data_IF_629476096728
#
_entry.id   IF_629476096728
#
_cell.length_a   1.000
_cell.length_b   1.000
_cell.length_c   1.000
_cell.angle_alpha   90.00
_cell.angle_beta   90.00
_cell.angle_gamma   90.00
#
_symmetry.space_group_name_H-M   'P 1'
#
loop_
_entity.id
_entity.type
_entity.pdbx_description
1 polymer ?
#
# COMPACT_ATOMS: atom_id res chain seq x y z
N UNK A 1 -32.93 1.64 2.48
CA UNK A 1 -31.38 2.11 2.82
C UNK A 1 -31.81 3.47 3.54
N UNK A 2 -30.98 3.71 4.65
CA UNK A 2 -30.83 5.18 5.63
C UNK A 2 -29.95 6.07 4.74
N UNK A 3 -31.07 7.65 4.37
CA UNK A 3 -30.51 8.25 3.71
C UNK A 3 -29.73 8.66 4.78
N UNK A 4 -28.17 9.06 4.42
CA UNK A 4 -26.92 9.41 5.42
C UNK A 4 -27.30 11.43 5.38
N UNK A 5 -26.63 11.58 6.36
CA UNK A 5 -27.03 13.52 6.37
C UNK A 5 -25.46 13.84 6.22
N UNK A 6 -25.52 15.07 5.57
CA UNK A 6 -24.90 15.61 4.78
C UNK A 6 -23.81 15.88 5.64
N UNK A 7 -23.80 16.54 6.77
CA UNK A 7 -22.51 15.91 7.76
C UNK A 7 -21.48 14.62 7.80
N UNK A 8 -22.41 13.40 7.68
CA UNK A 8 -21.93 12.52 7.69
C UNK A 8 -21.03 11.77 6.73
N UNK A 9 -21.56 12.38 5.62
CA UNK A 9 -20.58 12.61 3.95
C UNK A 9 -19.17 13.21 4.14
N UNK A 10 -19.94 14.80 4.61
CA UNK A 10 -18.50 15.70 4.68
C UNK A 10 -17.80 14.49 6.12
N UNK A 11 -18.00 14.24 7.07
CA UNK A 11 -16.95 13.22 7.57
C UNK A 11 -16.07 12.01 6.97
N UNK A 12 -16.79 11.39 6.62
CA UNK A 12 -16.51 9.79 5.77
C UNK A 12 -15.55 10.75 4.73
N UNK A 13 -15.93 12.10 3.83
CA UNK A 13 -14.84 12.46 3.30
C UNK A 13 -13.47 12.82 3.74
N UNK A 14 -12.97 13.29 4.78
CA UNK A 14 -12.44 13.57 5.48
C UNK A 14 -11.44 11.91 6.57
N UNK A 15 -11.95 11.24 6.25
CA UNK A 15 -11.33 10.07 6.84
C UNK A 15 -9.84 9.51 6.77
N UNK A 16 -9.13 10.58 7.36
CA UNK A 16 -7.57 10.30 7.39
C UNK A 16 -7.00 9.05 7.83
N UNK A 17 -7.81 8.53 8.52
CA UNK A 17 -7.52 7.79 9.33
C UNK A 17 -7.92 6.19 8.60
N UNK A 18 -8.91 5.91 8.44
CA UNK A 18 -9.96 4.60 8.49
C UNK A 18 -9.62 4.53 6.86
N UNK A 19 -10.19 5.66 5.95
CA UNK A 19 -10.19 5.91 4.01
C UNK A 19 -8.98 7.33 3.72
N UNK A 20 -7.50 6.85 4.39
CA UNK A 20 -7.47 8.39 3.46
C UNK A 20 -7.28 8.28 2.22
N UNK A 21 -7.64 9.40 1.48
CA UNK A 21 -7.48 9.10 0.15
C UNK A 21 -6.10 8.47 -1.28
N UNK A 22 -5.02 8.85 -0.65
CA UNK A 22 -3.70 8.53 -0.92
C UNK A 22 -3.45 7.12 -0.91
N UNK A 23 -4.15 6.53 -0.75
CA UNK A 23 -4.30 5.03 -0.78
C UNK A 23 -5.68 4.44 -1.59
N UNK A 24 -6.39 5.25 -1.45
CA UNK A 24 -7.45 4.80 -2.78
C UNK A 24 -7.57 5.23 -4.17
N UNK A 25 -7.48 3.77 -4.98
CA UNK A 25 -7.44 4.09 -6.74
C UNK A 25 -9.15 5.21 -6.94
N UNK A 26 -9.08 5.34 -8.12
CA UNK A 26 -10.00 6.03 -9.00
C UNK A 26 -11.26 5.46 -8.97
N UNK A 27 -10.94 4.03 -9.34
CA UNK A 27 -12.25 3.51 -8.97
C UNK A 27 -12.98 2.73 -7.41
N UNK A 28 -11.87 3.11 -6.12
CA UNK A 28 -12.55 2.86 -4.91
C UNK A 28 -11.15 1.52 -4.44
N UNK A 29 -10.42 1.17 -5.15
CA UNK A 29 -9.98 -0.01 -4.59
C UNK A 29 -8.51 0.30 -3.28
N UNK A 30 -8.66 -0.21 -2.36
CA UNK A 30 -7.90 0.64 -1.50
C UNK A 30 -5.99 -0.43 -1.86
N UNK A 31 -5.07 0.47 -1.56
CA UNK A 31 -3.76 -0.69 -1.68
C UNK A 31 -3.75 -1.31 -0.60
N UNK A 32 -4.25 -1.40 0.30
CA UNK A 32 -4.06 -2.52 1.52
C UNK A 32 -4.83 -3.68 1.08
N UNK A 33 -6.20 -3.58 0.20
CA UNK A 33 -6.57 -4.42 -0.90
C UNK A 33 -5.41 -5.37 -1.63
N UNK A 34 -4.61 -4.85 -2.82
CA UNK A 34 -3.69 -5.22 -3.77
C UNK A 34 -2.62 -5.93 -2.31
N UNK A 35 -2.28 -5.04 -1.66
CA UNK A 35 -1.08 -5.60 -0.94
C UNK A 35 -1.58 -7.02 -0.44
N UNK A 36 -2.88 -7.23 0.09
CA UNK A 36 -3.21 -8.58 1.37
C UNK A 36 -3.24 -9.45 -0.30
N UNK A 37 -4.20 -9.71 -1.15
CA UNK A 37 -4.18 -10.27 -2.05
C UNK A 37 -3.33 -10.95 -3.20
N UNK A 38 -2.45 -10.23 -3.25
CA UNK A 38 -0.71 -10.76 -3.67
C UNK A 38 0.09 -10.90 -2.84
N UNK A 39 0.26 -10.78 -1.62
CA UNK A 39 1.21 -10.61 -0.69
C UNK A 39 1.61 -12.88 -0.74
N UNK A 40 0.68 -13.21 -0.55
CA UNK A 40 0.97 -15.18 -1.30
C UNK A 40 1.84 -15.54 0.08
N UNK A 41 2.90 -15.86 0.15
CA UNK A 41 3.37 -16.77 1.63
C UNK A 41 4.46 -15.67 1.71
N UNK A 42 4.73 -14.78 1.83
CA UNK A 42 5.44 -13.78 2.18
C UNK A 42 5.45 -13.61 3.77
N UNK A 43 6.34 -13.50 4.26
CA UNK A 43 6.05 -13.23 6.12
C UNK A 43 7.19 -12.55 6.55
N UNK A 44 6.67 -12.05 8.03
CA UNK A 44 7.83 -11.34 8.51
C UNK A 44 8.59 -9.94 7.59
N UNK A 45 9.47 -9.66 7.54
CA UNK A 45 10.57 -8.94 7.37
C UNK A 45 10.14 -8.38 5.27
N UNK A 46 9.95 -9.92 4.95
CA UNK A 46 9.69 -10.10 3.10
C UNK A 46 8.15 -9.49 3.17
N UNK A 47 7.04 -9.89 3.75
CA UNK A 47 5.88 -9.18 3.74
C UNK A 47 5.92 -7.55 3.98
N UNK A 48 6.30 -6.92 4.99
CA UNK A 48 6.65 -5.71 5.08
C UNK A 48 7.57 -5.04 3.67
N UNK A 49 8.21 -5.60 3.30
CA UNK A 49 9.06 -5.30 2.02
C UNK A 49 8.40 -4.74 0.77
N UNK A 50 6.99 -6.09 0.81
CA UNK A 50 6.46 -6.20 -0.28
C UNK A 50 5.26 -5.20 0.06
N UNK A 51 4.72 -4.95 1.13
CA UNK A 51 3.53 -4.28 1.59
C UNK A 51 4.40 -2.99 1.66
N UNK A 52 5.33 -2.31 1.78
CA UNK A 52 5.69 -1.22 0.99
C UNK A 52 6.18 -0.74 0.02
N UNK A 53 6.49 -1.19 -0.45
CA UNK A 53 7.07 -0.82 -2.24
C UNK A 53 5.60 -1.10 -2.58
N UNK A 54 4.30 -1.92 -2.59
CA UNK A 54 3.39 -1.83 -3.25
C UNK A 54 2.37 -0.64 -2.75
N UNK A 55 2.51 0.04 -1.28
CA UNK A 55 2.09 1.06 -1.21
C UNK A 55 2.38 2.07 -1.32
N UNK A 56 3.66 2.65 -2.00
CA UNK A 56 4.68 3.77 -2.23
C UNK A 56 4.09 3.69 -3.95
N UNK A 57 3.96 2.60 -4.20
CA UNK A 57 3.60 2.56 -6.19
C UNK A 57 1.88 3.14 -6.16
N UNK A 58 1.25 2.53 -5.32
CA UNK A 58 -0.47 3.29 -5.75
C UNK A 58 -0.41 4.34 -4.31
N UNK A 59 0.50 4.91 -3.92
CA UNK A 59 0.56 6.46 -3.29
C UNK A 59 1.01 7.55 -4.02
N UNK A 60 2.12 7.13 -4.65
CA UNK A 60 2.96 8.62 -5.58
C UNK A 60 2.56 9.48 -6.00
N UNK A 61 1.16 9.38 -6.68
CA UNK A 61 0.82 10.22 -7.51
C UNK A 61 -0.12 11.29 -6.80
N UNK A 62 -0.82 10.81 -5.23
CA UNK A 62 -1.39 11.55 -4.58
C UNK A 62 -0.43 12.37 -3.08
N UNK A 63 0.92 11.91 -3.16
CA UNK A 63 0.97 11.94 -1.65
C UNK A 63 2.70 13.37 -1.80
N UNK A 64 3.80 11.63 -2.23
CA UNK A 64 5.27 12.63 -1.91
C UNK A 64 5.62 12.09 -4.08
N UNK A 65 5.28 11.89 -4.50
CA UNK A 65 5.60 11.94 -5.89
C UNK A 65 6.88 10.84 -6.20
N UNK A 66 7.94 11.19 -6.82
CA UNK A 66 9.23 10.66 -6.59
C UNK A 66 9.67 10.27 -5.52
N UNK A 67 9.24 10.95 -4.62
CA UNK A 67 9.88 10.26 -3.43
C UNK A 67 9.50 8.52 -2.90
N UNK A 68 8.13 8.33 -3.33
CA UNK A 68 7.43 7.40 -2.80
C UNK A 68 8.16 6.44 -3.86
N UNK A 69 8.21 7.19 -5.16
CA UNK A 69 8.87 5.77 -6.18
C UNK A 69 10.28 5.51 -6.04
N UNK A 70 11.00 6.44 -5.54
CA UNK A 70 12.45 5.98 -4.67
C UNK A 70 12.37 5.29 -3.41
N UNK A 71 11.20 5.20 -2.35
CA UNK A 71 11.24 4.16 -1.36
C UNK A 71 10.37 2.99 -2.13
N UNK A 72 9.28 2.60 -2.85
CA UNK A 72 9.10 1.78 -3.71
C UNK A 72 10.36 0.89 -4.03
N UNK A 73 11.23 1.40 -5.01
CA UNK A 73 12.65 0.61 -5.54
C UNK A 73 13.30 0.41 -4.31
N UNK A 74 13.33 0.81 -3.40
CA UNK A 74 14.21 0.91 -2.14
C UNK A 74 13.68 -0.68 -1.32
N UNK A 75 12.81 -0.92 -1.16
CA UNK A 75 11.80 -1.81 -0.44
C UNK A 75 11.69 -3.30 -1.47
N UNK A 76 11.60 -2.48 -2.69
CA UNK A 76 11.42 -3.89 -3.88
C UNK A 76 13.29 -4.49 -3.57
N UNK A 77 14.35 -3.77 -3.96
CA UNK A 77 15.44 -4.18 -3.54
C UNK A 77 15.69 -4.75 -2.37
N UNK A 78 15.51 -4.46 -1.24
CA UNK A 78 15.61 -5.06 -0.16
C UNK A 78 14.87 -6.86 -0.25
N UNK A 79 13.74 -6.49 -0.94
CA UNK A 79 13.18 -8.02 -1.11
C UNK A 79 13.34 -8.79 -1.88
N UNK A 80 14.33 -8.90 -2.69
CA UNK A 80 15.09 -9.33 -3.66
C UNK A 80 15.97 -9.61 -3.10
N UNK A 81 16.79 -8.69 -2.63
CA UNK A 81 18.32 -9.08 -1.67
C UNK A 81 17.85 -10.48 -0.93
N UNK A 82 16.92 -10.44 0.29
CA UNK A 82 16.36 -11.72 1.03
C UNK A 82 16.10 -13.16 0.86
N UNK A 83 15.46 -12.48 -0.49
CA UNK A 83 14.53 -13.89 -1.30
C UNK A 83 15.89 -14.54 -1.97
N UNK A 84 17.03 -13.95 -2.55
CA UNK A 84 18.29 -14.42 -3.07
C UNK A 84 19.39 -14.99 -2.47
N UNK A 85 19.36 -14.41 -0.95
CA UNK A 85 20.26 -15.36 0.01
C UNK A 85 19.20 -15.82 0.94
N UNK A 86 17.81 -16.29 0.96
CA UNK A 86 17.30 -17.29 1.08
C UNK A 86 17.09 -18.75 0.32
N UNK A 87 17.69 -18.91 -0.92
CA UNK A 87 17.70 -19.46 -2.07
C UNK A 87 19.46 -20.48 -2.37
N UNK A 88 20.66 -19.28 -1.54
CA UNK A 88 21.93 -19.59 -1.35
C UNK A 88 21.90 -20.73 -0.12
N UNK A 89 21.07 -20.69 0.70
CA UNK A 89 21.11 -21.58 1.99
C UNK A 89 20.65 -22.75 1.66
N UNK A 90 19.81 -23.01 0.75
CA UNK A 90 19.25 -24.50 0.13
C UNK A 90 20.03 -25.41 -0.53
#
# INVERSE_FOLDING_TARGET
>A
MKERSFEQILEEMNDSVNKPNHYCGEYGLESIDVIRNFAGNLKGVQGFYWGNAIKYLCRFQKKNGLEDLDKAKKYLEWLIEDLKNSHEQE
#
